data_IF_149076050521
#
_entry.id   IF_149076050521
#
_cell.length_a   1.000
_cell.length_b   1.000
_cell.length_c   1.000
_cell.angle_alpha   90.00
_cell.angle_beta   90.00
_cell.angle_gamma   90.00
#
_symmetry.space_group_name_H-M   'P 1'
#
loop_
_entity.id
_entity.type
_entity.pdbx_description
1 polymer ?
#
# COMPACT_ATOMS: atom_id res chain seq x y z
N UNK A 1 -8.14 -7.91 -10.05
CA UNK A 1 -9.46 -7.08 -10.43
C UNK A 1 -8.65 -5.81 -9.66
N UNK A 2 -9.06 -4.73 -10.81
CA UNK A 2 -8.44 -3.28 -10.53
C UNK A 2 -8.81 -2.89 -9.14
N UNK A 3 -8.12 -2.19 -8.39
CA UNK A 3 -8.76 -1.22 -7.52
C UNK A 3 -9.41 -0.26 -7.86
N UNK A 4 -10.93 0.33 -7.59
CA UNK A 4 -11.57 1.18 -8.06
C UNK A 4 -12.05 2.05 -6.77
N UNK A 5 -11.28 3.34 -6.40
CA UNK A 5 -12.13 3.77 -5.26
C UNK A 5 -13.20 4.81 -5.38
N UNK A 6 -13.98 4.69 -4.62
CA UNK A 6 -15.36 5.82 -5.01
C UNK A 6 -15.99 6.63 -4.06
N UNK A 7 -16.94 7.32 -4.29
CA UNK A 7 -16.98 8.42 -3.35
C UNK A 7 -18.79 8.49 -3.65
N UNK A 8 -19.04 8.14 -2.28
CA UNK A 8 -20.34 7.42 -2.02
C UNK A 8 -21.29 8.62 -2.26
N UNK A 9 -22.97 8.93 -2.29
CA UNK A 9 -23.73 9.92 -2.65
C UNK A 9 -23.75 10.07 -0.95
N UNK A 10 -23.30 9.36 -0.62
CA UNK A 10 -23.35 10.53 1.94
C UNK A 10 -21.43 10.81 1.73
N UNK A 11 -21.07 11.65 0.72
CA UNK A 11 -19.30 11.68 0.61
C UNK A 11 -18.58 10.84 1.30
N UNK A 12 -18.80 9.36 1.46
CA UNK A 12 -17.89 8.75 2.24
C UNK A 12 -17.25 7.99 1.11
N UNK A 13 -15.66 7.35 1.39
CA UNK A 13 -14.84 6.54 0.71
C UNK A 13 -15.30 5.51 1.06
N UNK A 14 -15.08 4.51 -0.41
CA UNK A 14 -15.48 3.14 -0.39
C UNK A 14 -14.33 2.62 -1.45
N UNK A 15 -14.20 1.48 -1.96
CA UNK A 15 -13.63 0.45 -2.76
C UNK A 15 -14.91 -0.54 -3.12
N UNK A 16 -15.02 -0.47 -4.59
CA UNK A 16 -15.99 -1.03 -5.11
C UNK A 16 -15.28 -2.83 -5.26
N UNK A 17 -16.32 -3.38 -5.14
CA UNK A 17 -15.87 -4.99 -5.48
C UNK A 17 -16.18 -5.26 -6.85
N UNK A 18 -16.19 -6.66 -6.93
CA UNK A 18 -16.64 -7.45 -8.04
C UNK A 18 -17.59 -7.65 -8.60
N UNK A 19 -18.97 -7.21 -7.53
CA UNK A 19 -20.36 -7.22 -7.95
C UNK A 19 -20.83 -5.73 -8.03
N UNK A 20 -19.71 -4.78 -8.33
CA UNK A 20 -20.08 -3.03 -8.65
C UNK A 20 -20.53 -2.59 -7.01
N UNK A 21 -20.81 -3.38 -6.22
CA UNK A 21 -21.24 -2.51 -4.73
C UNK A 21 -19.85 -2.01 -4.20
N UNK A 22 -19.83 -0.95 -3.30
CA UNK A 22 -18.97 0.44 -3.20
C UNK A 22 -19.13 -0.61 -1.75
N UNK A 23 -17.97 -1.00 -0.87
CA UNK A 23 -17.87 -1.36 0.23
C UNK A 23 -17.25 -0.22 1.13
N UNK A 24 -17.63 0.19 2.09
CA UNK A 24 -17.33 1.46 2.87
C UNK A 24 -16.95 1.18 4.36
N UNK A 25 -16.44 1.77 5.41
CA UNK A 25 -16.90 2.11 7.01
C UNK A 25 -17.85 3.57 7.08
N UNK A 26 -18.64 3.15 7.94
CA UNK A 26 -19.28 4.09 8.77
C UNK A 26 -19.77 3.84 9.98
N UNK A 27 -19.07 4.85 11.02
CA UNK A 27 -19.09 4.43 12.69
C UNK A 27 -18.99 2.81 12.53
N UNK A 28 -17.59 2.65 12.29
CA UNK A 28 -16.95 1.08 11.99
C UNK A 28 -17.99 0.18 11.84
N UNK A 29 -18.60 0.20 10.83
CA UNK A 29 -19.57 -0.80 10.39
C UNK A 29 -19.57 -0.66 9.15
N UNK A 30 -19.57 -1.98 8.44
CA UNK A 30 -19.14 -2.48 7.12
C UNK A 30 -19.99 -1.89 5.97
N UNK A 31 -20.56 -1.17 5.23
CA UNK A 31 -21.90 -0.41 4.91
C UNK A 31 -21.36 -0.72 3.07
N UNK A 32 -22.30 -1.33 2.23
CA UNK A 32 -22.46 -1.14 0.91
C UNK A 32 -23.42 -0.64 0.50
N UNK A 33 -22.92 -0.40 -0.49
CA UNK A 33 -23.74 0.62 -1.65
C UNK A 33 -23.90 0.54 -2.87
N UNK A 34 -25.18 1.10 -3.77
CA UNK A 34 -24.62 1.08 -5.29
C UNK A 34 -24.39 2.25 -6.08
N UNK A 35 -24.60 3.23 -5.00
CA UNK A 35 -25.05 5.00 -5.73
C UNK A 35 -23.41 5.36 -4.96
N UNK A 36 -22.52 5.76 -6.46
CA UNK A 36 -21.46 6.64 -6.12
C UNK A 36 -21.54 8.23 -6.29
N UNK A 37 -21.56 9.45 -6.32
CA UNK A 37 -21.06 10.14 -6.66
C UNK A 37 -20.08 10.40 -8.31
N UNK A 38 -19.01 9.20 -7.58
CA UNK A 38 -17.72 9.54 -8.39
C UNK A 38 -16.66 8.03 -8.48
N UNK A 39 -16.50 7.80 -9.26
CA UNK A 39 -15.12 6.49 -8.77
C UNK A 39 -13.99 6.85 -9.75
N UNK A 40 -13.12 6.13 -9.56
CA UNK A 40 -11.56 6.26 -10.23
C UNK A 40 -11.01 4.99 -10.01
N UNK A 41 -10.03 4.44 -11.06
CA UNK A 41 -9.41 3.06 -11.33
C UNK A 41 -7.82 3.40 -10.65
N UNK A 42 -7.19 2.66 -9.99
CA UNK A 42 -6.07 3.17 -9.34
C UNK A 42 -5.00 2.38 -9.93
N UNK A 43 -3.92 2.27 -10.29
CA UNK A 43 -2.71 1.52 -10.37
C UNK A 43 -2.44 0.32 -10.20
N UNK A 44 -3.09 0.01 -8.57
CA UNK A 44 -3.11 -1.34 -7.84
C UNK A 44 -4.37 -2.13 -8.09
N UNK A 45 -3.89 -3.96 -8.07
CA UNK A 45 -4.88 -4.45 -8.28
C UNK A 45 -4.99 -5.72 -7.05
N UNK A 46 -5.75 -6.24 -7.19
CA UNK A 46 -5.84 -7.36 -6.29
C UNK A 46 -5.89 -9.09 -6.55
N UNK A 47 -5.19 -9.65 -6.56
CA UNK A 47 -5.53 -11.25 -7.12
C UNK A 47 -5.21 -12.21 -5.75
N UNK A 48 -6.50 -13.27 -6.04
CA UNK A 48 -6.48 -13.74 -4.44
C UNK A 48 -6.44 -13.10 -3.20
N UNK A 49 -6.03 -13.19 -2.50
CA UNK A 49 -5.45 -12.29 -1.33
C UNK A 49 -3.93 -11.34 -1.25
N UNK A 50 -4.20 -11.09 -2.15
CA UNK A 50 -2.61 -10.23 -2.49
C UNK A 50 -3.05 -8.65 -3.22
N UNK A 51 -2.63 -7.60 -2.45
CA UNK A 51 -2.96 -6.41 -3.58
C UNK A 51 -1.50 -6.55 -3.77
N UNK A 52 -1.55 -5.63 -4.93
CA UNK A 52 -0.29 -5.82 -6.08
C UNK A 52 -0.05 -4.26 -6.77
N UNK A 53 1.46 -4.01 -6.48
CA UNK A 53 1.87 -2.69 -7.74
C UNK A 53 3.34 -2.61 -7.82
N UNK A 54 3.15 -2.82 -9.08
CA UNK A 54 4.40 -2.69 -9.64
C UNK A 54 5.84 -3.80 -8.79
N UNK A 55 5.63 -4.69 -9.04
CA UNK A 55 6.39 -6.14 -8.82
C UNK A 55 6.15 -5.79 -7.01
N UNK A 56 5.53 -5.28 -6.44
CA UNK A 56 5.00 -5.45 -4.13
C UNK A 56 3.98 -5.85 -4.19
N UNK A 57 4.36 -6.90 -3.48
CA UNK A 57 2.69 -7.51 -2.90
C UNK A 57 2.72 -7.28 -1.17
N UNK A 58 1.44 -6.92 -0.94
CA UNK A 58 0.67 -7.02 0.25
C UNK A 58 -0.15 -8.15 0.56
N UNK A 59 0.01 -8.72 1.47
CA UNK A 59 -0.69 -10.19 1.47
C UNK A 59 -2.54 -9.09 2.62
N UNK A 60 -3.41 -9.74 2.36
CA UNK A 60 -4.73 -9.35 2.80
C UNK A 60 -4.97 -10.56 4.16
N UNK A 61 -4.64 -10.68 4.85
CA UNK A 61 -4.83 -11.66 5.44
C UNK A 61 -6.16 -12.22 6.26
N UNK A 62 -7.62 -11.37 5.82
CA UNK A 62 -8.94 -11.73 6.19
C UNK A 62 -9.48 -12.33 5.19
N UNK A 63 -10.04 -13.95 5.56
CA UNK A 63 -11.05 -14.67 5.24
C UNK A 63 -12.22 -14.01 4.65
N UNK A 64 -12.53 -12.76 4.99
CA UNK A 64 -13.77 -12.32 4.71
C UNK A 64 -13.03 -11.20 3.61
N UNK A 65 -13.71 -11.32 2.21
CA UNK A 65 -13.24 -10.50 1.02
C UNK A 65 -13.60 -8.95 1.60
N UNK A 66 -14.88 -8.57 2.10
CA UNK A 66 -15.11 -7.12 2.55
C UNK A 66 -14.06 -6.56 3.20
N UNK A 67 -13.56 -7.14 4.02
CA UNK A 67 -12.33 -7.04 4.97
C UNK A 67 -11.47 -6.48 4.31
N UNK A 68 -10.69 -7.47 3.67
CA UNK A 68 -9.79 -7.46 2.17
C UNK A 68 -9.59 -6.57 1.50
N UNK A 69 -10.64 -6.02 0.90
CA UNK A 69 -11.15 -4.94 0.06
C UNK A 69 -10.77 -3.25 1.41
N UNK A 70 -11.40 -3.38 2.51
CA UNK A 70 -11.16 -2.45 3.12
C UNK A 70 -9.96 -2.09 3.23
N UNK A 71 -9.24 -3.57 3.73
CA UNK A 71 -7.58 -3.17 4.48
C UNK A 71 -6.82 -2.59 2.71
N UNK A 72 -6.91 -2.98 1.45
CA UNK A 72 -6.52 -2.89 0.58
C UNK A 72 -7.24 -0.84 0.58
N UNK A 73 -8.29 -0.24 0.73
CA UNK A 73 -8.61 0.94 0.89
C UNK A 73 -7.70 1.89 1.58
N UNK A 74 -7.64 1.34 2.82
CA UNK A 74 -6.53 1.65 3.56
C UNK A 74 -5.30 1.98 3.35
N UNK A 75 -4.96 0.82 2.62
CA UNK A 75 -3.48 0.93 2.34
C UNK A 75 -3.67 2.00 0.91
N UNK A 76 -4.13 1.84 0.07
CA UNK A 76 -4.28 2.89 -1.35
C UNK A 76 -4.77 4.32 -0.70
N UNK A 77 -5.32 4.83 0.22
CA UNK A 77 -5.18 5.89 1.03
C UNK A 77 -4.00 6.37 2.15
N UNK A 78 -2.96 5.44 1.80
CA UNK A 78 -1.86 5.71 2.81
C UNK A 78 -2.45 5.39 4.02
N UNK A 79 -3.23 5.00 4.92
CA UNK A 79 -3.71 5.18 5.90
C UNK A 79 -2.93 3.94 6.71
N UNK A 80 -2.52 2.77 5.98
CA UNK A 80 -2.33 1.75 6.78
C UNK A 80 -0.53 2.07 7.63
N UNK A 81 -0.17 1.54 8.68
CA UNK A 81 1.27 1.73 8.92
C UNK A 81 1.68 0.21 9.13
N UNK A 82 2.76 -0.11 9.55
CA UNK A 82 3.18 -1.53 10.15
C UNK A 82 3.15 -2.85 9.06
N UNK A 83 3.12 -1.98 7.81
CA UNK A 83 2.62 -2.97 6.51
C UNK A 83 4.23 -3.78 6.43
N UNK A 84 3.92 -4.98 5.89
CA UNK A 84 5.24 -5.62 5.18
C UNK A 84 4.19 -5.84 3.98
N UNK A 85 5.68 -5.25 2.98
CA UNK A 85 5.11 -5.84 1.44
C UNK A 85 6.73 -6.40 1.08
N UNK A 86 6.35 -7.61 -0.10
CA UNK A 86 7.02 -8.55 -0.30
C UNK A 86 7.28 -7.82 -2.01
N UNK A 87 8.71 -7.56 -2.44
CA UNK A 87 9.16 -6.80 -3.88
C UNK A 87 9.55 -8.70 -4.70
N UNK A 88 9.17 -8.42 -5.62
CA UNK A 88 8.80 -9.57 -7.01
C UNK A 88 9.26 -11.38 -6.44
N UNK A 89 8.54 -11.52 -5.15
CA UNK A 89 8.03 -13.00 -4.88
C UNK A 89 9.53 -13.03 -3.70
N UNK A 90 9.60 -12.20 -2.53
CA UNK A 90 10.22 -12.00 -1.76
C UNK A 90 11.77 -12.35 -2.03
N UNK A 91 11.94 -11.61 -3.15
CA UNK A 91 13.62 -10.66 -3.66
C UNK A 91 14.28 -10.02 -2.62
N UNK A 92 12.89 -9.06 -2.08
CA UNK A 92 13.18 -8.23 -0.89
C UNK A 92 11.87 -8.29 0.08
N UNK A 93 12.55 -7.90 1.35
CA UNK A 93 11.22 -7.49 2.09
C UNK A 93 11.29 -5.68 2.43
N UNK A 94 10.21 -5.14 2.39
CA UNK A 94 10.22 -4.26 2.79
C UNK A 94 8.89 -4.06 4.17
N UNK A 95 9.69 -3.42 5.11
CA UNK A 95 8.80 -2.74 5.98
C UNK A 95 8.12 -1.36 6.34
N UNK A 96 7.19 -1.21 6.61
CA UNK A 96 6.47 0.12 6.37
C UNK A 96 6.36 0.13 8.04
N UNK A 97 7.24 1.18 8.83
CA UNK A 97 6.39 1.55 9.74
C UNK A 97 5.50 2.43 10.63
N UNK A 98 5.55 3.57 9.52
CA UNK A 98 4.74 4.84 9.43
C UNK A 98 3.30 4.56 8.19
N UNK A 99 2.75 5.79 8.57
CA UNK A 99 1.58 5.51 7.11
C UNK A 99 2.74 6.19 6.14
N UNK A 100 2.32 5.15 4.81
CA UNK A 100 2.67 5.20 3.62
C UNK A 100 2.50 6.52 3.37
N UNK A 101 1.40 7.30 3.23
CA UNK A 101 1.41 9.29 3.30
C UNK A 101 2.57 9.62 3.59
N UNK A 102 2.94 9.15 4.60
CA UNK A 102 3.82 9.97 5.48
C UNK A 102 5.68 9.58 5.28
N UNK A 103 5.67 8.53 4.49
CA UNK A 103 6.74 8.30 3.98
C UNK A 103 7.99 9.37 3.26
N UNK A 104 8.81 9.43 4.24
CA UNK A 104 10.02 10.41 3.48
C UNK A 104 11.17 9.55 3.04
N UNK A 105 11.39 9.70 1.79
CA UNK A 105 11.85 8.74 0.78
C UNK A 105 13.14 9.65 -0.07
N UNK A 106 13.99 9.59 0.46
CA UNK A 106 15.34 10.41 -0.13
C UNK A 106 15.65 9.99 -1.81
N UNK A 107 16.18 11.16 -2.74
CA UNK A 107 16.58 10.67 -3.90
C UNK A 107 17.49 9.38 -4.03
N UNK A 108 18.69 9.45 -3.55
CA UNK A 108 19.80 8.87 -3.23
C UNK A 108 19.73 7.83 -1.95
N UNK A 109 19.50 6.95 -1.67
CA UNK A 109 19.82 6.22 -0.43
C UNK A 109 21.02 5.79 -0.22
N UNK A 110 21.48 5.30 0.83
CA UNK A 110 22.45 5.00 1.36
C UNK A 110 22.17 3.29 1.48
N UNK A 111 23.14 2.22 0.48
CA UNK A 111 23.03 0.60 0.27
C UNK A 111 24.06 0.22 1.79
N UNK A 112 23.01 0.00 2.84
CA UNK A 112 24.63 -1.15 3.94
C UNK A 112 24.16 -2.78 3.71
N UNK A 113 25.70 -3.37 3.62
CA UNK A 113 25.63 -4.75 4.01
C UNK A 113 25.63 -4.67 5.39
N UNK A 114 24.46 -5.26 5.67
CA UNK A 114 24.32 -5.41 7.46
C UNK A 114 23.05 -6.00 7.71
N UNK A 115 23.89 -6.65 9.42
CA UNK A 115 22.82 -7.58 9.70
C UNK A 115 21.42 -7.37 10.77
N UNK A 116 21.73 -5.52 10.66
CA UNK A 116 20.21 -5.12 11.20
C UNK A 116 19.97 -3.73 10.25
N UNK A 117 19.05 -3.97 9.61
CA UNK A 117 18.10 -3.10 8.92
C UNK A 117 17.10 -2.11 9.61
N UNK A 118 17.23 -1.14 9.54
CA UNK A 118 16.64 -0.29 10.79
C UNK A 118 16.28 -0.53 12.00
N UNK A 119 14.91 -0.86 11.85
CA UNK A 119 14.36 -1.87 13.49
C UNK A 119 14.74 -3.48 13.60
N UNK A 120 14.96 -3.66 12.44
CA UNK A 120 14.59 -5.18 12.15
C UNK A 120 16.35 -5.66 12.21
N UNK A 121 16.52 -7.16 13.43
CA UNK A 121 17.30 -7.90 13.29
C UNK A 121 17.08 -9.05 12.22
N UNK A 122 18.18 -9.15 11.54
CA UNK A 122 18.28 -10.04 10.37
C UNK A 122 19.06 -11.15 10.86
N UNK A 123 19.01 -12.71 10.18
CA UNK A 123 19.20 -13.82 11.01
C UNK A 123 20.80 -13.99 10.06
N UNK A 124 20.88 -13.27 8.53
CA UNK A 124 22.12 -12.90 8.01
C UNK A 124 22.66 -11.87 7.13
N UNK A 125 23.73 -11.41 7.47
CA UNK A 125 24.03 -10.12 6.77
C UNK A 125 23.12 -10.17 5.37
N UNK A 126 22.61 -8.47 4.97
CA UNK A 126 22.17 -8.38 3.55
C UNK A 126 22.54 -7.17 3.76
N UNK A 127 21.57 -6.98 2.06
CA UNK A 127 22.02 -5.32 1.66
C UNK A 127 20.43 -4.76 2.00
N UNK A 128 20.41 -3.73 2.60
CA UNK A 128 20.16 -2.67 3.39
C UNK A 128 19.96 -1.28 3.21
N UNK A 129 18.47 -0.37 2.76
CA UNK A 129 18.11 0.65 2.89
C UNK A 129 16.93 0.66 4.13
N UNK A 130 17.25 1.78 4.79
CA UNK A 130 16.67 2.15 5.95
C UNK A 130 16.39 3.39 6.40
N UNK A 131 15.21 3.90 6.80
CA UNK A 131 15.29 5.21 7.63
C UNK A 131 14.49 4.92 9.02
N UNK A 132 13.97 5.70 9.96
CA UNK A 132 13.18 5.51 11.35
C UNK A 132 11.42 4.73 11.03
N UNK A 133 11.20 5.11 9.22
CA UNK A 133 10.12 5.22 8.69
C UNK A 133 9.56 3.42 8.38
N UNK A 134 10.41 3.20 7.61
CA UNK A 134 10.90 2.04 6.84
C UNK A 134 12.28 1.12 6.79
N UNK A 135 11.97 0.53 6.46
CA UNK A 135 13.30 -0.93 5.84
C UNK A 135 13.30 -2.07 5.17
N UNK A 136 14.33 -1.75 4.38
CA UNK A 136 14.09 -3.04 2.58
C UNK A 136 15.29 -3.30 2.93
N UNK A 137 15.24 -4.83 2.74
CA UNK A 137 16.42 -5.53 2.87
C UNK A 137 16.12 -6.80 1.99
N UNK A 138 17.12 -7.66 1.47
CA UNK A 138 17.40 -8.63 0.24
C UNK A 138 18.79 -8.57 -0.04
N UNK A 139 19.00 -10.42 -0.29
CA UNK A 139 20.18 -10.85 -0.62
C UNK A 139 21.40 -10.44 -1.90
N UNK A 140 20.71 -9.46 -2.48
CA UNK A 140 21.32 -8.56 -3.83
C UNK A 140 20.95 -7.11 -3.76
N UNK A 141 22.18 -6.55 -3.64
CA UNK A 141 21.96 -5.21 -3.71
C UNK A 141 21.33 -4.40 -4.81
N UNK A 142 20.97 -4.97 -6.24
CA UNK A 142 20.32 -4.52 -6.82
C UNK A 142 18.68 -4.69 -7.07
N UNK A 143 18.33 -5.50 -6.28
CA UNK A 143 17.03 -5.89 -5.98
C UNK A 143 16.43 -4.93 -4.99
N UNK A 144 17.42 -4.83 -3.66
CA UNK A 144 16.99 -3.79 -3.09
C UNK A 144 16.70 -2.51 -3.47
N UNK A 145 17.55 -2.35 -4.17
CA UNK A 145 18.00 -0.55 -4.99
C UNK A 145 16.17 -0.57 -6.10
N UNK A 146 15.91 -1.75 -6.93
CA UNK A 146 14.78 -2.12 -7.19
C UNK A 146 13.53 -1.90 -6.70
N UNK A 147 13.78 -2.34 -5.23
CA UNK A 147 12.03 -2.41 -4.62
C UNK A 147 11.98 -0.95 -3.47
N UNK A 148 13.37 -0.41 -3.70
CA UNK A 148 13.40 1.19 -3.27
C UNK A 148 12.93 1.93 -4.16
N UNK A 149 12.93 1.74 -5.65
CA UNK A 149 12.28 2.43 -6.84
C UNK A 149 10.81 2.35 -6.86
N UNK A 150 10.45 0.73 -6.89
CA UNK A 150 9.08 0.55 -6.47
C UNK A 150 8.56 1.11 -5.51
N UNK A 151 8.80 1.11 -4.18
CA UNK A 151 7.97 2.35 -3.08
C UNK A 151 8.45 3.26 -3.31
N UNK A 152 9.10 4.28 -4.29
CA UNK A 152 8.94 5.78 -4.48
C UNK A 152 7.40 5.69 -5.28
N UNK A 153 7.86 4.57 -6.74
CA UNK A 153 6.31 4.70 -7.30
C UNK A 153 5.24 4.49 -6.39
N UNK A 154 5.33 3.69 -5.40
CA UNK A 154 3.84 3.39 -4.48
C UNK A 154 3.28 5.01 -4.00
N UNK A 155 4.99 5.37 -3.30
CA UNK A 155 4.57 6.59 -2.43
C UNK A 155 3.67 8.04 -2.65
N UNK A 156 4.19 8.06 -4.70
CA UNK A 156 3.76 8.57 -5.50
C UNK A 156 2.13 8.22 -6.10
N UNK A 157 1.45 7.43 -6.15
CA UNK A 157 0.70 6.47 -6.57
C UNK A 157 -0.28 7.02 -5.23
N UNK A 158 0.04 6.92 -4.06
CA UNK A 158 -0.73 6.87 -3.21
C UNK A 158 -0.79 8.70 -2.86
N UNK A 159 -0.17 9.17 -3.27
CA UNK A 159 -0.15 10.81 -3.17
C UNK A 159 -1.46 11.07 -4.62
N UNK A 160 -1.10 10.77 -5.36
CA UNK A 160 -1.68 11.40 -6.67
C UNK A 160 -3.62 10.32 -6.53
N UNK A 161 -4.03 9.49 -5.52
CA UNK A 161 -5.26 9.36 -4.79
C UNK A 161 -5.62 10.07 -4.51
N UNK A 162 -4.80 10.74 -3.36
CA UNK A 162 -5.26 11.39 -2.34
C UNK A 162 -5.39 13.14 -2.89
N UNK A 163 -4.43 13.76 -4.01
CA UNK A 163 -4.94 14.82 -4.58
C UNK A 163 -6.44 14.81 -5.14
N UNK A 164 -6.76 13.31 -6.17
CA UNK A 164 -7.74 13.17 -6.64
C UNK A 164 -8.96 13.18 -5.68
N UNK A 165 -8.80 12.68 -4.68
CA UNK A 165 -9.83 12.96 -3.30
C UNK A 165 -10.14 14.17 -2.90
N UNK A 166 -9.06 15.30 -2.84
CA UNK A 166 -8.42 16.08 -2.65
C UNK A 166 -9.75 17.49 -3.28
N UNK A 167 -9.38 16.96 -4.60
CA UNK A 167 -10.19 17.78 -5.46
C UNK A 167 -11.34 17.82 -5.40
N UNK A 168 -12.24 16.63 -5.12
CA UNK A 168 -13.47 16.68 -4.77
C UNK A 168 -14.42 16.97 -3.57
N UNK A 169 -13.16 17.47 -2.49
CA UNK A 169 -13.96 17.87 -1.05
C UNK A 169 -13.91 17.02 -0.50
N UNK A 170 -13.17 15.69 -0.23
CA UNK A 170 -12.88 14.64 0.78
C UNK A 170 -11.65 15.02 1.41
N UNK A 171 -11.77 15.01 2.73
CA UNK A 171 -10.57 14.88 3.64
C UNK A 171 -10.10 13.64 4.09
#
# INVERSE_FOLDING_TARGET
>A
MKVEICTTTSREVGVKNKKNEIIYLKNNTIRKTYSSLWCFETKFSIEGNTLKFKGLSLELPFNNEDLNLLKALYFVLGRSSNEVLEYNNKKAIIHIDTQVKLLKLKDKPQINFTRFCGNYGLLLPQYCISSGEFAIYGPREEQVREAYSSLKDLVDEVGKVLLKLKEEGIE
#
